data_IF_189316897736
#
_entry.id   IF_189316897736
#
_cell.length_a   1.000
_cell.length_b   1.000
_cell.length_c   1.000
_cell.angle_alpha   90.00
_cell.angle_beta   90.00
_cell.angle_gamma   90.00
#
_symmetry.space_group_name_H-M   'P 1'
#
loop_
_entity.id
_entity.type
_entity.pdbx_description
1 polymer ?
#
# COMPACT_ATOMS: atom_id res chain seq x y z
N UNK A 1 -38.17 4.42 6.28
CA UNK A 1 -36.66 4.82 6.01
C UNK A 1 -36.20 6.57 5.81
N UNK A 2 -34.95 6.91 6.77
CA UNK A 2 -34.38 8.01 6.83
C UNK A 2 -34.01 8.33 5.73
N UNK A 3 -34.25 8.88 4.65
CA UNK A 3 -33.75 9.40 3.54
C UNK A 3 -31.98 10.18 3.86
N UNK A 4 -31.29 9.46 3.40
CA UNK A 4 -29.70 9.86 3.50
C UNK A 4 -29.16 10.80 2.45
N UNK A 5 -29.62 12.40 3.00
CA UNK A 5 -28.77 13.09 2.06
C UNK A 5 -27.99 12.83 1.97
N UNK A 6 -27.60 12.70 0.48
CA UNK A 6 -26.48 12.40 -0.76
C UNK A 6 -25.60 13.19 -0.13
N UNK A 7 -24.32 12.50 0.61
CA UNK A 7 -23.03 13.42 0.60
C UNK A 7 -22.08 13.91 -0.45
N UNK A 8 -22.06 14.85 -0.69
CA UNK A 8 -21.64 15.53 -2.00
C UNK A 8 -19.83 15.40 -1.97
N UNK A 9 -19.02 14.59 -2.05
CA UNK A 9 -17.81 14.15 -1.67
C UNK A 9 -16.73 15.30 -2.02
N UNK A 10 -17.15 15.65 -3.83
CA UNK A 10 -16.56 16.82 -4.08
C UNK A 10 -16.52 18.38 -3.83
N UNK A 11 -17.84 18.40 -2.98
CA UNK A 11 -17.57 19.44 -2.61
C UNK A 11 -17.04 19.71 -1.27
N UNK A 12 -17.17 18.48 -0.42
CA UNK A 12 -16.17 18.53 0.67
C UNK A 12 -14.75 18.60 0.09
N UNK A 13 -14.15 17.94 -0.55
CA UNK A 13 -12.47 17.98 -1.04
C UNK A 13 -12.51 19.35 -1.33
N UNK A 14 -13.26 20.31 -2.09
CA UNK A 14 -13.17 21.80 -2.37
C UNK A 14 -12.93 22.34 -1.11
N UNK A 15 -13.81 22.05 0.14
CA UNK A 15 -13.69 22.47 1.72
C UNK A 15 -12.20 23.06 2.24
N UNK A 16 -12.20 20.70 1.84
CA UNK A 16 -10.73 20.47 3.06
C UNK A 16 -9.69 21.39 2.36
N UNK A 17 -9.67 21.41 0.95
CA UNK A 17 -8.35 21.88 0.17
C UNK A 17 -8.63 23.41 0.25
N UNK A 18 -9.80 24.65 0.58
CA UNK A 18 -9.36 25.91 1.10
C UNK A 18 -9.23 25.95 2.14
N UNK A 19 -9.77 25.07 3.23
CA UNK A 19 -9.53 24.98 4.43
C UNK A 19 -7.98 24.51 4.95
N UNK A 20 -7.51 23.84 4.35
CA UNK A 20 -6.00 23.80 4.65
C UNK A 20 -4.99 24.84 4.23
N UNK A 21 -5.27 25.63 3.57
CA UNK A 21 -4.68 27.32 3.10
C UNK A 21 -3.50 26.55 2.21
N UNK A 22 -3.40 25.28 0.98
CA UNK A 22 -2.75 24.69 0.27
C UNK A 22 -3.18 25.20 -1.33
N UNK A 23 -2.52 26.00 -2.09
CA UNK A 23 -3.34 26.10 -3.07
C UNK A 23 -3.62 25.16 -4.11
N UNK A 24 -4.60 24.96 -4.81
CA UNK A 24 -5.40 24.11 -5.54
C UNK A 24 -4.20 23.24 -6.32
N UNK A 25 -3.23 24.11 -6.91
CA UNK A 25 -1.92 23.65 -7.96
C UNK A 25 -1.46 22.80 -7.11
N UNK A 26 -1.15 23.21 -5.65
CA UNK A 26 0.38 22.21 -5.01
C UNK A 26 -0.83 20.94 -4.60
N UNK A 27 -1.93 21.28 -3.61
CA UNK A 27 -3.16 20.58 -3.25
C UNK A 27 -2.69 18.92 -4.19
N UNK A 28 -3.11 19.42 -5.75
CA UNK A 28 -2.99 18.93 -6.85
C UNK A 28 -2.10 18.15 -6.89
N UNK A 29 -1.13 18.86 -7.11
CA UNK A 29 0.51 17.83 -7.33
C UNK A 29 0.53 16.87 -5.97
N UNK A 30 0.52 17.34 -5.27
CA UNK A 30 0.56 16.45 -3.59
C UNK A 30 0.13 14.79 -3.64
N UNK A 31 -1.83 15.20 -4.60
CA UNK A 31 -2.08 14.41 -4.70
C UNK A 31 -2.09 13.28 -5.64
N UNK A 32 -1.39 13.78 -6.89
CA UNK A 32 -0.44 13.36 -7.65
C UNK A 32 -1.20 13.51 -8.99
N UNK A 33 -1.92 14.70 -9.00
CA UNK A 33 -2.98 15.17 -9.91
C UNK A 33 -2.91 16.21 -10.85
N UNK A 34 -3.27 16.79 -12.22
CA UNK A 34 -3.27 17.47 -12.79
C UNK A 34 -4.17 18.67 -11.98
N UNK A 35 -4.06 20.06 -12.35
CA UNK A 35 -4.91 21.00 -11.78
C UNK A 35 -6.26 21.03 -12.40
N UNK A 36 -6.39 20.56 -13.94
CA UNK A 36 -7.72 20.44 -14.62
C UNK A 36 -8.34 19.00 -13.60
N UNK A 37 -7.80 18.41 -13.81
CA UNK A 37 -8.22 16.70 -12.83
C UNK A 37 -8.74 17.62 -11.83
N UNK A 38 -8.17 17.91 -10.60
CA UNK A 38 -8.77 18.17 -9.47
C UNK A 38 -10.65 19.40 -9.35
N UNK A 39 -10.69 19.80 -10.60
CA UNK A 39 -11.69 20.76 -10.96
C UNK A 39 -12.75 19.81 -11.16
N UNK A 40 -12.21 18.36 -12.22
CA UNK A 40 -13.17 17.13 -12.48
C UNK A 40 -13.67 16.74 -11.15
N UNK A 41 -12.94 16.62 -9.78
CA UNK A 41 -13.14 15.77 -9.13
C UNK A 41 -13.82 16.66 -8.17
N UNK A 42 -13.64 17.74 -7.26
CA UNK A 42 -14.53 18.70 -7.17
C UNK A 42 -15.75 18.93 -7.24
N UNK A 43 -16.23 18.53 -8.71
CA UNK A 43 -17.29 18.56 -9.67
C UNK A 43 -17.90 17.32 -9.40
N UNK A 44 -17.92 15.92 -8.65
CA UNK A 44 -18.13 14.71 -8.90
C UNK A 44 -18.93 14.65 -7.22
N UNK A 45 -20.05 14.51 -7.22
CA UNK A 45 -20.55 14.33 -5.65
C UNK A 45 -19.92 12.45 -5.51
N UNK A 46 -19.81 11.66 -6.53
CA UNK A 46 -19.77 10.42 -6.20
C UNK A 46 -17.80 10.03 -5.97
N UNK A 47 -17.57 11.14 -5.56
CA UNK A 47 -15.79 10.70 -5.80
C UNK A 47 -15.50 9.45 -5.27
N UNK A 48 -14.72 8.90 -5.58
CA UNK A 48 -13.73 7.66 -4.86
C UNK A 48 -13.01 8.32 -3.84
N UNK A 49 -13.30 6.86 -2.86
CA UNK A 49 -12.56 7.38 -1.74
C UNK A 49 -11.10 7.23 -1.62
N UNK A 50 -10.37 6.34 -2.84
CA UNK A 50 -9.24 6.33 -3.03
C UNK A 50 -8.35 7.75 -3.53
N UNK A 51 -8.98 8.68 -4.32
CA UNK A 51 -9.00 9.73 -5.14
C UNK A 51 -8.95 10.80 -3.43
N UNK A 52 -9.99 10.34 -3.11
CA UNK A 52 -9.91 11.84 -1.33
C UNK A 52 -9.21 11.00 -0.44
N UNK A 53 -8.97 9.86 -0.36
CA UNK A 53 -7.07 9.62 0.37
C UNK A 53 -6.16 10.07 -0.17
N UNK A 54 -5.94 9.79 -1.48
CA UNK A 54 -4.29 10.95 -1.98
C UNK A 54 -4.65 12.26 -1.46
N UNK A 55 -5.49 13.08 -1.82
CA UNK A 55 -5.51 14.52 -1.23
C UNK A 55 -5.54 14.60 -0.13
N UNK A 56 -6.31 13.56 0.52
CA UNK A 56 -5.88 13.68 2.62
C UNK A 56 -4.87 13.56 2.98
N UNK A 57 -3.94 12.09 2.23
CA UNK A 57 -2.56 12.67 2.36
C UNK A 57 -1.62 13.90 2.14
N UNK A 58 -1.87 14.17 0.98
CA UNK A 58 -1.18 15.60 0.22
C UNK A 58 -1.19 17.34 1.01
N UNK A 59 -2.52 17.14 1.73
CA UNK A 59 -3.32 18.21 2.65
C UNK A 59 -3.27 17.71 3.72
N UNK A 60 -2.87 16.76 4.31
CA UNK A 60 -2.46 16.85 6.26
C UNK A 60 -4.10 16.52 6.47
N UNK A 61 -5.11 15.91 6.26
CA UNK A 61 -6.99 16.57 6.26
C UNK A 61 -7.32 14.91 6.28
N UNK A 62 -7.92 15.30 7.42
CA UNK A 62 -9.24 14.04 7.91
C UNK A 62 -10.38 14.18 7.34
N UNK A 63 -10.88 13.05 6.55
CA UNK A 63 -12.05 12.92 5.75
C UNK A 63 -13.00 12.21 6.71
N UNK A 64 -12.29 11.77 7.54
CA UNK A 64 -13.47 10.83 8.83
C UNK A 64 -14.76 11.11 9.46
N UNK A 65 -14.65 12.85 9.85
CA UNK A 65 -15.52 13.37 10.42
C UNK A 65 -17.00 13.92 9.47
N UNK A 66 -16.40 14.26 8.36
CA UNK A 66 -17.51 14.19 7.38
C UNK A 66 -18.32 13.23 6.39
N UNK A 67 -17.10 12.57 5.99
CA UNK A 67 -17.08 11.06 5.28
C UNK A 67 -17.16 9.74 5.66
N UNK A 68 -18.37 9.62 6.35
CA UNK A 68 -18.64 7.77 7.13
C UNK A 68 -17.58 7.13 6.68
N UNK A 69 -17.90 6.69 5.21
CA UNK A 69 -17.63 5.54 4.23
C UNK A 69 -15.66 5.75 4.08
N UNK A 70 -15.54 6.90 4.88
CA UNK A 70 -13.98 6.98 4.89
C UNK A 70 -13.12 5.76 5.90
N UNK A 71 -13.96 6.01 6.94
CA UNK A 71 -13.95 4.98 8.34
C UNK A 71 -13.18 3.48 8.12
N UNK A 72 -14.27 3.00 7.40
CA UNK A 72 -14.24 1.52 6.85
C UNK A 72 -13.32 1.55 5.38
N UNK A 73 -13.22 2.71 5.02
CA UNK A 73 -12.24 2.64 3.85
C UNK A 73 -10.46 2.62 4.36
N UNK A 74 -10.16 3.47 5.43
CA UNK A 74 -8.93 3.63 6.34
C UNK A 74 -8.60 1.92 6.91
N UNK A 75 -9.96 1.09 7.71
CA UNK A 75 -9.69 -0.26 8.55
C UNK A 75 -9.02 -1.22 7.17
N UNK A 76 -9.94 -1.07 6.20
CA UNK A 76 -9.67 -2.10 5.03
C UNK A 76 -8.34 -1.92 4.98
N UNK A 77 -7.98 -0.50 4.31
CA UNK A 77 -6.55 -0.10 3.65
C UNK A 77 -6.05 -0.73 5.02
N UNK A 78 -5.56 -0.80 6.09
CA UNK A 78 -4.77 -1.22 7.13
C UNK A 78 -4.60 -2.31 7.10
N UNK A 79 -6.25 -3.52 7.31
CA UNK A 79 -5.87 -4.84 7.25
C UNK A 79 -5.35 -5.59 5.81
N UNK A 80 -5.60 -4.29 5.00
CA UNK A 80 -4.45 -5.20 4.00
C UNK A 80 -2.97 -4.60 3.44
N UNK A 81 -2.58 -4.09 4.23
CA UNK A 81 -1.29 -3.38 4.42
C UNK A 81 -0.53 -4.56 5.42
N UNK A 82 -1.23 -4.87 6.57
CA UNK A 82 -0.55 -5.85 7.36
C UNK A 82 -0.44 -7.30 7.29
N UNK A 83 -1.90 -7.43 6.04
CA UNK A 83 -1.54 -9.05 5.50
C UNK A 83 -0.38 -8.55 4.56
N UNK A 84 -0.67 -7.57 3.76
CA UNK A 84 1.03 -7.75 2.61
C UNK A 84 2.27 -8.05 3.63
N UNK A 85 2.08 -7.28 4.74
CA UNK A 85 3.65 -7.20 5.49
C UNK A 85 3.70 -8.87 6.17
N UNK A 86 2.98 -9.44 6.47
CA UNK A 86 2.92 -10.47 6.89
C UNK A 86 3.30 -11.68 5.74
N UNK A 87 2.64 -11.63 4.58
CA UNK A 87 2.84 -11.96 3.42
C UNK A 87 4.42 -12.13 3.24
N UNK A 88 5.28 -11.08 3.09
CA UNK A 88 6.31 -10.55 2.31
C UNK A 88 7.55 -11.28 3.87
N UNK A 89 6.85 -11.24 5.03
CA UNK A 89 7.92 -11.65 6.02
C UNK A 89 7.95 -13.48 5.80
N UNK A 90 7.08 -13.82 5.90
CA UNK A 90 7.08 -15.61 5.35
C UNK A 90 7.33 -15.80 4.00
N UNK A 91 7.60 -14.79 3.01
CA UNK A 91 7.84 -14.91 1.30
C UNK A 91 9.81 -14.93 2.40
N UNK A 92 10.34 -13.90 2.79
CA UNK A 92 11.48 -13.87 3.17
C UNK A 92 11.83 -15.36 4.58
N UNK A 93 11.40 -15.66 5.18
CA UNK A 93 11.64 -16.71 5.51
C UNK A 93 11.72 -18.33 5.17
N UNK A 94 10.64 -18.21 4.15
CA UNK A 94 10.55 -19.29 3.24
C UNK A 94 12.15 -19.49 2.34
N UNK A 95 12.68 -18.44 1.46
CA UNK A 95 13.55 -18.39 0.80
C UNK A 95 14.79 -18.85 1.60
N UNK A 96 15.12 -17.85 2.95
CA UNK A 96 15.81 -18.07 3.87
C UNK A 96 16.36 -19.46 4.17
N UNK A 97 14.95 -20.17 4.26
CA UNK A 97 15.40 -21.62 4.83
C UNK A 97 15.70 -22.64 4.18
N UNK A 98 14.75 -22.33 2.78
CA UNK A 98 15.39 -23.01 1.16
C UNK A 98 16.88 -22.25 0.92
N UNK A 99 17.56 -21.45 1.35
CA UNK A 99 18.84 -21.31 0.62
C UNK A 99 19.47 -22.08 1.56
N UNK A 100 19.27 -22.31 3.18
CA UNK A 100 19.95 -22.65 3.72
C UNK A 100 20.12 -24.36 4.20
N UNK A 101 19.20 -25.54 3.61
CA UNK A 101 18.99 -26.26 3.10
C UNK A 101 19.65 -26.79 1.88
N UNK A 102 19.71 -25.77 0.71
CA UNK A 102 20.52 -26.19 -0.70
C UNK A 102 21.81 -26.04 0.17
N UNK A 103 22.15 -25.06 0.53
CA UNK A 103 23.53 -24.50 1.07
C UNK A 103 24.26 -25.83 1.77
N UNK A 104 23.12 -26.57 2.75
CA UNK A 104 23.84 -27.65 3.55
C UNK A 104 23.89 -29.03 2.65
N UNK A 105 22.77 -29.00 1.78
CA UNK A 105 23.08 -30.69 1.11
C UNK A 105 24.36 -30.07 -0.06
N UNK A 106 24.43 -28.76 -0.84
CA UNK A 106 25.88 -29.08 -1.47
C UNK A 106 27.16 -29.30 -0.80
N UNK A 107 27.01 -29.07 0.56
CA UNK A 107 28.03 -29.35 1.58
C UNK A 107 28.66 -30.79 1.98
N UNK A 108 27.51 -31.36 2.17
CA UNK A 108 27.46 -32.82 1.96
C UNK A 108 27.88 -33.34 0.93
N UNK A 109 27.18 -32.92 -0.60
CA UNK A 109 27.46 -33.40 -1.61
C UNK A 109 29.32 -33.10 -1.87
N UNK A 110 30.15 -32.02 -1.63
CA UNK A 110 31.01 -32.21 -1.59
C UNK A 110 32.05 -32.79 -0.89
N UNK A 111 32.21 -33.22 0.07
CA UNK A 111 32.29 -34.28 1.31
C UNK A 111 32.19 -35.19 0.67
N UNK A 112 31.26 -35.75 -0.11
CA UNK A 112 31.32 -37.09 -0.57
C UNK A 112 31.79 -37.65 -1.53
N UNK A 113 32.00 -36.34 -2.95
CA UNK A 113 32.86 -36.37 -3.80
C UNK A 113 34.31 -36.67 -3.54
N UNK A 114 35.07 -35.52 -2.03
CA UNK A 114 35.84 -35.57 -1.79
C UNK A 114 36.61 -37.01 -1.13
N UNK A 115 35.88 -37.32 -0.55
CA UNK A 115 35.75 -38.65 -0.11
C UNK A 115 35.83 -40.04 -1.45
N UNK A 116 35.08 -39.77 -2.50
CA UNK A 116 35.40 -40.79 -3.37
C UNK A 116 36.49 -40.54 -3.89
N UNK A 117 36.90 -39.55 -4.61
CA UNK A 117 38.54 -39.14 -5.07
C UNK A 117 39.48 -39.70 -3.85
N UNK A 118 38.97 -39.63 -2.64
CA UNK A 118 40.44 -40.39 -1.84
C UNK A 118 40.43 -41.61 -1.84
N UNK A 119 39.40 -42.54 -2.01
CA UNK A 119 39.55 -44.06 -2.45
C UNK A 119 39.56 -44.50 -3.40
N UNK A 120 39.52 -43.63 -4.44
CA UNK A 120 39.89 -43.87 -6.23
C UNK A 120 41.72 -43.63 -6.01
N UNK A 121 42.53 -42.66 -5.39
CA UNK A 121 43.62 -42.23 -5.41
C UNK A 121 44.77 -43.56 -4.30
N UNK A 122 43.53 -44.21 -3.58
CA UNK A 122 44.22 -45.34 -3.04
C UNK A 122 44.31 -46.82 -3.71
N UNK A 123 43.84 -46.97 -4.61
CA UNK A 123 43.81 -48.04 -5.54
C UNK A 123 44.78 -48.17 -6.71
#
# INVERSE_FOLDING_TARGET
MKKQAKIDRGAILKKAVKSSGISVTEASRRAGYGRVTYYMHIGNPDLKLDILDKYATGIGYDFRDEITEMVEYYERKRENSLSTFEKIEAERDFWRDEYARTLKEKYELLKKIELLEAKLARK
#
